data_IF_326349093352
#
_entry.id   IF_326349093352
#
_cell.length_a   1.000
_cell.length_b   1.000
_cell.length_c   1.000
_cell.angle_alpha   90.00
_cell.angle_beta   90.00
_cell.angle_gamma   90.00
#
_symmetry.space_group_name_H-M   'P 1'
#
loop_
_entity.id
_entity.type
_entity.pdbx_description
1 polymer ?
#
# COMPACT_ATOMS: atom_id res chain seq x y z
N UNK A 1 -36.72 -7.89 -9.86
CA UNK A 1 -35.41 -8.78 -10.10
C UNK A 1 -35.74 -10.38 -10.30
N UNK A 2 -35.51 -10.97 -11.22
CA UNK A 2 -35.63 -12.23 -11.09
C UNK A 2 -34.76 -13.12 -10.06
N UNK A 3 -34.82 -13.93 -10.09
CA UNK A 3 -33.88 -14.46 -8.90
C UNK A 3 -32.95 -15.25 -9.68
N UNK A 4 -32.85 -15.56 -11.07
CA UNK A 4 -31.84 -15.56 -11.71
C UNK A 4 -30.41 -14.62 -11.85
N UNK A 5 -31.20 -13.61 -11.70
CA UNK A 5 -30.39 -12.23 -12.41
C UNK A 5 -29.54 -11.95 -11.38
N UNK A 6 -30.38 -11.75 -9.76
CA UNK A 6 -29.43 -11.70 -8.85
C UNK A 6 -28.27 -13.03 -8.28
N UNK A 7 -28.36 -14.40 -9.05
CA UNK A 7 -27.28 -14.97 -9.00
C UNK A 7 -26.02 -15.01 -9.69
N UNK A 8 -26.68 -14.28 -10.84
CA UNK A 8 -25.64 -14.10 -12.01
C UNK A 8 -24.52 -12.78 -11.22
N UNK A 9 -25.37 -11.76 -10.94
CA UNK A 9 -24.88 -10.63 -10.62
C UNK A 9 -24.03 -10.95 -9.15
N UNK A 10 -24.63 -11.51 -8.17
CA UNK A 10 -23.59 -12.15 -6.84
C UNK A 10 -22.48 -13.15 -7.39
N UNK A 11 -22.71 -14.21 -8.44
CA UNK A 11 -21.51 -14.71 -8.89
C UNK A 11 -20.36 -13.86 -9.77
N UNK A 12 -20.90 -12.64 -9.97
CA UNK A 12 -20.00 -12.32 -11.11
C UNK A 12 -18.97 -11.34 -10.09
N UNK A 13 -19.83 -10.78 -8.85
CA UNK A 13 -18.89 -9.77 -7.75
C UNK A 13 -18.18 -10.64 -7.35
N UNK A 14 -18.70 -12.22 -6.95
CA UNK A 14 -17.50 -12.97 -6.55
C UNK A 14 -16.36 -13.38 -7.01
N UNK A 15 -16.53 -13.50 -8.23
CA UNK A 15 -15.66 -14.11 -8.91
C UNK A 15 -14.60 -12.42 -9.50
N UNK A 16 -15.15 -11.56 -9.48
CA UNK A 16 -14.16 -10.20 -9.90
C UNK A 16 -13.17 -10.12 -8.41
N UNK A 17 -14.05 -10.37 -7.27
CA UNK A 17 -13.19 -9.88 -5.97
C UNK A 17 -12.35 -11.14 -5.90
N UNK A 18 -12.66 -12.75 -5.92
CA UNK A 18 -11.94 -13.99 -6.49
C UNK A 18 -10.48 -13.14 -7.16
N UNK A 19 -10.66 -12.79 -8.89
CA UNK A 19 -10.28 -12.38 -9.61
C UNK A 19 -9.23 -11.25 -8.80
N UNK A 20 -9.63 -10.40 -8.53
CA UNK A 20 -8.61 -9.31 -7.97
C UNK A 20 -7.93 -9.50 -6.77
N UNK A 21 -8.05 -10.66 -5.91
CA UNK A 21 -7.45 -11.39 -4.60
C UNK A 21 -6.07 -11.95 -5.36
N UNK A 22 -6.57 -12.84 -6.48
CA UNK A 22 -5.65 -13.99 -7.01
C UNK A 22 -4.77 -12.85 -7.86
N UNK A 23 -5.31 -12.09 -8.69
CA UNK A 23 -4.30 -11.19 -9.78
C UNK A 23 -3.09 -10.33 -9.08
N UNK A 24 -3.37 -10.31 -8.38
CA UNK A 24 -2.16 -9.58 -7.27
C UNK A 24 -1.46 -10.70 -6.79
N UNK A 25 -0.49 -11.00 -6.67
CA UNK A 25 0.45 -11.33 -5.87
C UNK A 25 0.43 -10.39 -4.75
N UNK A 26 -0.16 -10.92 -3.65
CA UNK A 26 0.14 -10.01 -2.37
C UNK A 26 1.22 -10.29 -1.84
N UNK A 27 1.85 -11.00 -1.69
CA UNK A 27 3.68 -11.78 -0.93
C UNK A 27 4.39 -10.73 -2.24
N UNK A 28 3.85 -10.36 -2.98
CA UNK A 28 5.28 -9.52 -3.87
C UNK A 28 4.98 -8.09 -4.03
N UNK A 29 3.47 -7.77 -3.74
CA UNK A 29 2.70 -6.57 -4.29
C UNK A 29 2.91 -6.38 -5.49
N UNK A 30 2.43 -7.30 -6.56
CA UNK A 30 2.75 -7.08 -7.94
C UNK A 30 1.52 -8.16 -8.93
N UNK A 31 1.57 -7.66 -10.08
CA UNK A 31 0.46 -8.87 -10.53
C UNK A 31 1.05 -10.36 -10.59
N UNK A 32 0.28 -11.21 -10.76
CA UNK A 32 0.83 -11.87 -10.81
C UNK A 32 2.31 -12.54 -12.37
N UNK A 33 1.42 -11.89 -13.41
CA UNK A 33 2.37 -12.05 -14.80
C UNK A 33 3.36 -10.88 -14.40
N UNK A 34 3.66 -10.70 -13.70
CA UNK A 34 4.88 -9.64 -13.59
C UNK A 34 6.47 -10.30 -14.64
N UNK A 35 6.60 -9.82 -14.96
CA UNK A 35 8.26 -10.58 -15.31
C UNK A 35 9.20 -10.56 -14.32
N UNK A 36 9.71 -11.87 -13.71
CA UNK A 36 10.50 -12.53 -13.10
C UNK A 36 11.85 -11.74 -12.96
N UNK A 37 11.91 -11.18 -14.15
CA UNK A 37 13.91 -10.76 -14.37
C UNK A 37 13.78 -9.33 -14.40
N UNK A 38 12.71 -8.25 -13.93
CA UNK A 38 12.99 -6.68 -14.40
C UNK A 38 13.63 -6.76 -12.90
N UNK A 39 14.39 -5.68 -13.00
CA UNK A 39 15.42 -5.17 -11.56
C UNK A 39 13.78 -4.65 -10.42
N UNK A 40 13.97 -5.75 -9.27
CA UNK A 40 13.11 -5.50 -8.46
C UNK A 40 14.03 -4.87 -7.21
N UNK A 41 13.10 -3.87 -6.65
CA UNK A 41 13.52 -3.24 -5.60
C UNK A 41 13.18 -4.17 -4.52
N UNK A 42 14.58 -4.75 -3.65
CA UNK A 42 14.60 -5.95 -2.98
C UNK A 42 13.71 -5.49 -1.25
N UNK A 43 13.48 -6.54 -0.78
CA UNK A 43 12.96 -6.31 0.80
C UNK A 43 13.55 -5.56 1.56
N UNK A 44 14.92 -5.62 1.72
CA UNK A 44 16.13 -4.74 2.38
C UNK A 44 15.99 -3.11 1.42
N UNK A 45 15.92 -3.29 0.53
CA UNK A 45 15.69 -1.81 -0.07
C UNK A 45 14.33 -0.96 0.27
N UNK A 46 13.53 -1.96 0.21
CA UNK A 46 11.94 -1.21 0.78
C UNK A 46 11.88 -0.88 2.04
N UNK A 47 12.52 -1.94 2.83
CA UNK A 47 12.63 -1.54 4.72
C UNK A 47 13.63 -0.54 4.63
N UNK A 48 14.79 -0.35 4.12
CA UNK A 48 15.61 0.70 4.51
C UNK A 48 14.80 2.07 3.72
N UNK A 49 14.25 1.92 2.94
CA UNK A 49 13.49 3.36 2.30
C UNK A 49 12.09 3.53 3.40
N UNK A 50 11.40 2.99 3.89
CA UNK A 50 10.67 2.96 4.92
C UNK A 50 11.23 3.17 6.21
N UNK A 51 12.27 2.98 6.35
CA UNK A 51 12.88 3.44 8.06
C UNK A 51 13.45 5.31 7.58
N UNK A 52 14.31 5.31 7.09
CA UNK A 52 14.19 6.33 6.37
C UNK A 52 13.21 7.86 5.93
N UNK A 53 12.27 7.26 5.49
CA UNK A 53 11.48 8.34 5.38
C UNK A 53 10.17 8.37 6.80
N UNK A 54 10.71 7.41 7.66
CA UNK A 54 10.14 7.29 9.17
C UNK A 54 11.01 7.92 9.65
N UNK A 55 12.14 8.37 9.68
CA UNK A 55 12.94 9.21 10.85
C UNK A 55 13.11 10.07 10.58
N UNK A 56 13.14 10.66 8.62
CA UNK A 56 13.13 12.26 8.22
C UNK A 56 11.69 12.97 8.86
N UNK A 57 10.36 11.87 8.71
CA UNK A 57 8.88 12.22 9.30
C UNK A 57 8.88 12.86 10.92
N UNK A 58 9.85 11.93 11.18
CA UNK A 58 9.86 12.33 13.08
C UNK A 58 10.67 13.60 13.23
N UNK A 59 11.56 13.50 12.30
CA UNK A 59 12.99 14.64 12.68
C UNK A 59 12.16 15.80 12.22
N UNK A 60 11.34 16.11 11.12
CA UNK A 60 10.44 16.98 10.74
C UNK A 60 9.29 17.64 11.90
N UNK A 61 8.79 16.21 12.25
CA UNK A 61 7.66 16.68 13.18
C UNK A 61 8.35 17.13 15.01
N UNK A 62 9.38 16.93 15.05
CA UNK A 62 10.31 17.45 15.93
C UNK A 62 10.83 18.54 16.31
N UNK A 63 11.26 19.02 14.69
CA UNK A 63 11.38 20.34 14.62
C UNK A 63 10.31 21.79 14.80
N UNK A 64 9.54 21.10 13.60
CA UNK A 64 8.02 21.68 14.47
C UNK A 64 7.64 22.33 15.54
N UNK A 65 7.74 20.78 16.15
CA UNK A 65 7.44 21.21 17.70
C UNK A 65 7.87 21.99 18.75
N UNK A 66 9.87 21.66 18.49
CA UNK A 66 10.69 23.22 18.61
C UNK A 66 9.83 24.37 18.61
N UNK A 67 10.02 24.79 17.27
CA UNK A 67 9.92 26.07 16.70
C UNK A 67 8.30 26.71 17.04
N UNK A 68 7.36 25.75 17.11
CA UNK A 68 6.45 25.87 17.89
C UNK A 68 6.38 26.87 19.42
N UNK A 69 7.32 25.98 20.30
CA UNK A 69 7.28 26.27 21.37
C UNK A 69 8.27 27.64 21.89
N UNK A 70 9.40 27.60 20.91
CA UNK A 70 10.18 29.12 20.67
C UNK A 70 9.26 30.17 20.71
N UNK A 71 8.49 30.32 19.84
CA UNK A 71 7.82 31.15 19.10
C UNK A 71 6.47 31.50 20.24
N UNK A 72 6.07 30.62 21.11
CA UNK A 72 5.30 30.59 22.29
C UNK A 72 6.45 31.15 23.33
N UNK A 73 7.29 31.03 23.88
CA UNK A 73 8.29 31.85 24.46
C UNK A 73 8.54 33.01 24.06
N UNK A 74 8.37 33.81 23.09
CA UNK A 74 8.56 35.09 22.44
C UNK A 74 7.50 36.36 22.86
#
# INVERSE_FOLDING_TARGET
MTQQLKTIFISLIIGVLIGMALGVNIGREKPLLSNPFAKQESLLDKAKRLGSETVEESGKALEKAGQALQDKAK
#
